data_IF_776789273503
#
_entry.id   IF_776789273503
#
_cell.length_a   1.000
_cell.length_b   1.000
_cell.length_c   1.000
_cell.angle_alpha   90.00
_cell.angle_beta   90.00
_cell.angle_gamma   90.00
#
_symmetry.space_group_name_H-M   'P 1'
#
loop_
_entity.id
_entity.type
_entity.pdbx_description
1 polymer ?
#
# COMPACT_ATOMS: atom_id res chain seq x y z
N UNK A 1 -8.13 -8.35 6.37
CA UNK A 1 -9.29 -6.75 6.61
C UNK A 1 -9.77 -6.80 5.09
N UNK A 2 -10.88 -6.45 5.55
CA UNK A 2 -12.07 -6.50 4.18
C UNK A 2 -12.55 -5.15 4.55
N UNK A 3 -12.97 -4.00 3.63
CA UNK A 3 -13.80 -2.79 3.36
C UNK A 3 -14.68 -3.48 2.82
N UNK A 4 -15.95 -2.80 3.45
CA UNK A 4 -17.09 -3.05 2.82
C UNK A 4 -17.86 -2.42 2.01
N UNK A 5 -17.24 -2.58 0.35
CA UNK A 5 -17.56 -1.41 -0.81
C UNK A 5 -18.82 -1.95 -1.59
N UNK A 6 -18.93 -3.52 -1.85
CA UNK A 6 -19.95 -4.12 -3.07
C UNK A 6 -20.14 -5.37 -2.28
N UNK A 7 -21.15 -5.59 -3.40
CA UNK A 7 -21.80 -6.88 -2.99
C UNK A 7 -20.70 -8.59 -1.99
N UNK A 8 -19.58 -8.60 -2.94
CA UNK A 8 -19.01 -9.52 -2.32
C UNK A 8 -18.40 -9.41 -0.80
N UNK A 9 -17.95 -7.85 -0.83
CA UNK A 9 -17.35 -7.44 0.17
C UNK A 9 -18.13 -7.39 1.51
N UNK A 10 -19.69 -7.12 1.19
CA UNK A 10 -20.45 -6.96 2.22
C UNK A 10 -21.22 -7.72 2.60
N UNK A 11 -20.98 -8.84 1.63
CA UNK A 11 -21.31 -10.76 2.12
C UNK A 11 -20.32 -11.28 3.37
N UNK A 12 -19.09 -11.14 2.74
CA UNK A 12 -18.11 -11.04 4.01
C UNK A 12 -18.18 -10.75 5.00
N UNK A 13 -18.31 -9.26 4.72
CA UNK A 13 -18.38 -8.51 5.94
C UNK A 13 -19.70 -8.50 6.84
N UNK A 14 -20.34 -9.39 7.06
CA UNK A 14 -21.88 -10.13 7.82
C UNK A 14 -21.28 -11.27 7.88
N UNK A 15 -20.78 -12.00 7.94
CA UNK A 15 -20.08 -13.16 8.18
C UNK A 15 -20.25 -13.15 9.65
N UNK A 16 -21.10 -13.85 10.81
CA UNK A 16 -20.58 -14.08 12.16
C UNK A 16 -19.58 -14.99 12.35
N UNK A 17 -19.22 -15.02 13.93
CA UNK A 17 -18.25 -15.60 14.16
C UNK A 17 -18.84 -17.45 14.00
N UNK A 18 -17.85 -18.23 14.06
CA UNK A 18 -18.39 -19.57 13.32
C UNK A 18 -18.98 -19.39 12.52
N UNK A 19 -19.08 -19.16 11.18
CA UNK A 19 -19.16 -18.79 9.97
C UNK A 19 -18.12 -19.22 8.88
N UNK A 20 -17.78 -19.43 7.84
CA UNK A 20 -16.56 -19.61 6.79
C UNK A 20 -17.05 -19.45 5.55
N UNK A 21 -15.84 -19.28 4.77
CA UNK A 21 -15.73 -19.05 3.56
C UNK A 21 -15.28 -20.08 2.94
N UNK A 22 -15.77 -20.71 1.74
CA UNK A 22 -16.24 -22.41 1.15
C UNK A 22 -14.52 -22.51 0.85
N UNK A 23 -14.06 -21.34 0.06
CA UNK A 23 -12.89 -21.60 -0.62
C UNK A 23 -12.26 -20.62 -0.18
N UNK A 24 -10.78 -20.42 -0.50
CA UNK A 24 -9.40 -19.32 -0.18
C UNK A 24 -8.52 -19.94 -1.11
N UNK A 25 -8.11 -18.92 -1.97
CA UNK A 25 -7.01 -19.13 -2.83
C UNK A 25 -5.96 -18.60 -2.65
N UNK A 26 -4.89 -18.85 -1.99
CA UNK A 26 -3.55 -17.82 -2.34
C UNK A 26 -2.16 -18.17 -1.58
N UNK A 27 -1.15 -18.05 -1.62
CA UNK A 27 -1.08 -16.46 -1.95
C UNK A 27 -0.40 -16.65 -3.84
N UNK A 28 -1.59 -15.67 -3.99
CA UNK A 28 -1.35 -14.91 -5.67
C UNK A 28 -0.39 -13.88 -6.03
N UNK A 29 0.03 -14.00 -7.20
CA UNK A 29 1.11 -12.59 -7.81
C UNK A 29 2.66 -13.44 -6.93
N UNK A 30 3.21 -12.05 -7.55
CA UNK A 30 4.72 -12.23 -7.07
C UNK A 30 5.02 -11.14 -6.11
N UNK A 31 5.52 -12.26 -5.20
CA UNK A 31 6.28 -11.29 -3.38
C UNK A 31 7.01 -10.42 -3.91
N UNK A 32 7.02 -9.74 -3.16
CA UNK A 32 7.57 -8.43 -2.95
C UNK A 32 9.18 -8.29 -2.90
N UNK A 33 9.93 -8.49 -3.91
CA UNK A 33 11.29 -8.06 -3.67
C UNK A 33 11.86 -7.26 -2.54
N UNK A 34 12.25 -8.03 -1.29
CA UNK A 34 13.03 -7.44 -0.12
C UNK A 34 14.47 -7.64 0.26
N UNK A 35 15.09 -6.64 0.11
CA UNK A 35 16.41 -6.34 0.13
C UNK A 35 16.62 -4.69 1.25
N UNK A 36 17.89 -5.33 1.85
CA UNK A 36 18.55 -4.00 2.39
C UNK A 36 19.35 -2.92 1.37
N UNK A 37 18.00 -1.76 1.22
CA UNK A 37 18.38 -0.46 0.59
C UNK A 37 18.52 0.77 1.04
N UNK A 38 18.49 0.59 2.62
CA UNK A 38 18.92 1.77 3.33
C UNK A 38 17.23 2.29 3.71
N UNK A 39 16.97 3.21 3.46
CA UNK A 39 15.88 3.88 3.88
C UNK A 39 14.63 3.86 3.07
N UNK A 40 13.42 3.05 3.84
CA UNK A 40 12.13 2.94 2.70
C UNK A 40 11.21 3.88 3.49
N UNK A 41 10.75 4.36 2.63
CA UNK A 41 9.21 5.34 2.47
C UNK A 41 8.64 4.62 2.06
N UNK A 42 7.20 4.32 3.08
CA UNK A 42 6.16 3.17 2.72
C UNK A 42 4.75 3.88 2.91
N UNK A 43 4.64 4.47 2.01
CA UNK A 43 3.08 5.21 2.21
C UNK A 43 1.81 4.29 1.68
N UNK A 44 0.65 4.46 2.87
CA UNK A 44 -0.74 3.68 3.04
C UNK A 44 -1.62 4.44 3.23
N UNK A 45 -2.49 4.66 2.31
CA UNK A 45 -3.62 5.18 2.29
C UNK A 45 -4.85 4.13 2.28
N UNK A 46 -5.78 4.37 3.58
CA UNK A 46 -7.04 4.10 3.78
C UNK A 46 -6.78 2.07 4.00
N UNK A 47 -7.45 1.83 2.89
CA UNK A 47 -7.27 -0.05 3.11
C UNK A 47 -5.98 -0.60 2.86
N UNK A 48 -5.05 0.23 2.09
CA UNK A 48 -4.02 0.07 1.47
C UNK A 48 -3.06 -0.22 2.57
N UNK A 49 -3.32 0.51 3.55
CA UNK A 49 -2.32 0.09 4.90
C UNK A 49 -2.58 -1.28 5.17
N UNK A 50 -3.39 -2.17 5.22
CA UNK A 50 -2.97 -3.48 5.35
C UNK A 50 -2.64 -4.32 4.64
N UNK A 51 -2.32 -4.44 3.39
CA UNK A 51 -1.03 -5.27 2.72
C UNK A 51 -0.06 -4.62 2.86
N UNK A 52 0.73 -3.43 2.82
CA UNK A 52 1.92 -3.01 3.40
C UNK A 52 2.06 -3.23 4.48
N UNK A 53 1.84 -3.20 5.45
CA UNK A 53 2.18 -3.72 6.52
C UNK A 53 2.71 -5.04 7.11
N UNK A 54 2.85 -6.15 5.85
CA UNK A 54 3.90 -7.29 6.19
C UNK A 54 4.92 -6.97 4.72
N UNK A 55 4.77 -5.76 4.19
CA UNK A 55 6.15 -5.24 3.27
C UNK A 55 6.50 -4.74 4.35
N UNK A 56 6.39 -3.47 5.27
CA UNK A 56 6.69 -2.84 6.42
C UNK A 56 7.93 -4.14 7.04
N UNK A 57 7.16 -4.65 7.56
CA UNK A 57 7.81 -5.67 8.85
C UNK A 57 8.78 -6.70 8.06
N UNK A 58 8.61 -7.18 6.67
CA UNK A 58 10.18 -7.55 6.16
C UNK A 58 10.95 -6.54 5.71
N UNK A 59 10.39 -5.52 5.21
CA UNK A 59 11.29 -4.52 4.75
C UNK A 59 12.71 -4.10 6.22
N UNK A 60 11.74 -4.04 7.58
CA UNK A 60 12.24 -3.70 8.66
C UNK A 60 13.44 -5.05 9.01
N UNK A 61 12.81 -6.77 8.90
CA UNK A 61 13.38 -7.13 9.10
C UNK A 61 14.77 -7.63 8.43
N UNK A 62 14.95 -6.92 6.92
CA UNK A 62 16.18 -6.71 6.50
C UNK A 62 17.07 -5.85 6.91
N UNK A 63 16.83 -4.90 7.71
CA UNK A 63 17.85 -4.10 8.27
C UNK A 63 17.34 -2.68 7.46
N UNK A 64 16.61 -2.65 6.99
CA UNK A 64 16.35 -1.13 6.35
C UNK A 64 15.71 -0.33 7.80
N UNK A 65 15.98 1.18 7.57
CA UNK A 65 15.27 1.91 8.24
C UNK A 65 13.83 2.36 7.70
N UNK A 66 12.51 2.07 8.05
CA UNK A 66 11.52 2.30 7.61
C UNK A 66 10.77 3.35 8.26
N UNK A 67 10.34 4.35 7.44
CA UNK A 67 9.15 5.48 7.71
C UNK A 67 8.05 5.63 6.98
N UNK A 68 7.18 5.04 8.02
CA UNK A 68 5.44 4.39 7.43
C UNK A 68 4.56 6.08 7.14
N UNK A 69 4.57 6.34 6.25
CA UNK A 69 2.83 7.86 6.13
C UNK A 69 1.61 6.84 6.45
N UNK A 70 0.82 6.95 7.38
CA UNK A 70 -0.67 6.04 7.32
C UNK A 70 -1.55 7.87 6.91
N UNK A 71 -2.48 7.64 5.63
CA UNK A 71 -2.60 9.09 5.29
C UNK A 71 -4.45 8.08 5.11
N UNK A 72 -5.59 9.44 5.54
CA UNK A 72 -7.12 8.93 5.49
C UNK A 72 -7.65 10.21 5.03
N UNK A 73 -8.54 10.43 4.87
CA UNK A 73 -9.60 11.28 4.90
C UNK A 73 -9.74 12.07 6.73
N UNK A 74 -10.08 10.86 7.42
CA UNK A 74 -10.72 10.96 9.32
C UNK A 74 -9.96 10.34 9.60
N UNK A 75 -10.04 10.55 10.80
CA UNK A 75 -9.52 9.61 11.95
C UNK A 75 -9.66 8.53 11.85
N UNK A 76 -11.47 8.44 11.94
CA UNK A 76 -11.90 7.06 11.99
C UNK A 76 -11.62 6.13 10.97
N UNK A 77 -10.42 6.69 9.95
CA UNK A 77 -10.10 5.63 8.50
C UNK A 77 -8.75 5.02 8.33
N UNK A 78 -8.00 5.73 9.59
CA UNK A 78 -6.92 5.26 10.21
C UNK A 78 -7.31 3.79 10.62
N UNK A 79 -6.12 2.76 10.30
CA UNK A 79 -6.00 1.42 10.64
C UNK A 79 -5.11 1.02 10.77
N UNK A 80 -5.03 -0.10 11.57
CA UNK A 80 -3.68 -0.78 11.95
C UNK A 80 -2.71 0.10 12.53
N UNK A 81 -2.83 1.11 13.27
CA UNK A 81 -1.78 1.84 13.52
C UNK A 81 -0.64 1.70 14.58
N UNK A 82 -1.38 0.81 15.28
CA UNK A 82 -0.37 0.32 16.21
C UNK A 82 0.70 -0.66 16.24
N UNK A 83 0.26 -1.51 15.05
CA UNK A 83 0.87 -2.61 14.11
C UNK A 83 1.86 -1.86 13.19
N UNK A 84 1.52 -0.67 12.59
CA UNK A 84 2.80 0.17 11.65
C UNK A 84 3.89 0.50 12.86
N UNK A 85 3.62 1.53 13.23
CA UNK A 85 3.98 1.89 14.89
C UNK A 85 5.08 0.61 15.33
N UNK A 86 5.07 -0.73 15.40
CA UNK A 86 5.85 -1.69 16.19
C UNK A 86 7.24 -2.32 14.86
N UNK A 87 6.34 -1.62 13.58
CA UNK A 87 7.11 -2.42 12.37
C UNK A 87 7.95 -1.48 11.95
N UNK A 88 7.55 0.18 12.46
CA UNK A 88 8.42 1.40 11.71
C UNK A 88 9.36 1.75 13.01
N UNK A 89 10.45 2.13 12.43
CA UNK A 89 11.55 3.57 12.91
C UNK A 89 10.74 4.60 13.37
N UNK A 90 10.22 5.24 12.13
CA UNK A 90 8.85 6.26 12.61
C UNK A 90 7.62 5.95 11.74
N UNK A 91 6.60 6.70 12.13
CA UNK A 91 5.03 6.93 11.86
C UNK A 91 4.37 7.96 11.70
N UNK A 92 4.23 8.46 10.52
CA UNK A 92 3.79 10.21 10.34
C UNK A 92 1.83 9.49 10.09
N UNK A 93 0.84 9.99 10.66
CA UNK A 93 -0.28 9.92 10.43
C UNK A 93 -0.43 11.53 9.65
N UNK A 94 -1.30 11.35 8.48
CA UNK A 94 -2.14 12.57 7.68
C UNK A 94 -3.13 12.22 7.40
N UNK A 95 -4.04 13.59 7.88
CA UNK A 95 -5.72 13.19 7.68
C UNK A 95 -6.12 14.19 7.17
N UNK A 96 -6.85 14.11 5.96
CA UNK A 96 -6.84 15.49 4.75
C UNK A 96 -7.96 16.46 5.56
N UNK A 97 -8.89 15.98 6.58
CA UNK A 97 -9.55 16.87 7.25
C UNK A 97 -8.99 17.52 8.80
N UNK A 98 -7.93 16.77 9.03
CA UNK A 98 -6.91 17.19 10.34
C UNK A 98 -6.93 16.83 11.73
N UNK A 99 -8.17 15.70 11.26
CA UNK A 99 -9.27 15.32 12.80
C UNK A 99 -7.85 14.40 13.39
N UNK A 100 -6.72 13.93 12.87
CA UNK A 100 -5.70 13.05 13.38
C UNK A 100 -4.35 13.63 13.04
N UNK A 101 -3.41 13.23 13.55
CA UNK A 101 -2.10 14.01 13.20
C UNK A 101 -1.92 15.05 12.70
N UNK A 102 -1.35 15.36 11.24
CA UNK A 102 -0.96 16.22 10.40
C UNK A 102 -2.11 16.33 9.91
N UNK A 103 -2.53 17.66 9.40
CA UNK A 103 -3.15 17.71 8.18
C UNK A 103 -2.91 17.92 6.61
N UNK A 104 -3.84 17.24 6.08
CA UNK A 104 -2.83 17.36 4.33
C UNK A 104 -2.94 15.98 3.66
N UNK A 105 -2.67 15.75 2.72
CA UNK A 105 -2.31 14.47 1.53
C UNK A 105 -1.20 13.95 2.16
N UNK A 106 -1.08 12.48 1.71
CA UNK A 106 0.29 12.30 2.07
C UNK A 106 1.97 12.38 1.40
N UNK A 107 1.31 13.37 0.27
CA UNK A 107 2.57 13.86 -0.59
C UNK A 107 3.27 15.06 0.34
N UNK A 108 2.52 16.15 0.86
CA UNK A 108 2.90 16.65 2.21
C UNK A 108 3.94 16.20 3.41
N UNK A 109 3.43 15.03 4.00
CA UNK A 109 4.34 13.75 4.99
C UNK A 109 5.67 13.35 3.51
N UNK A 110 5.74 13.02 2.83
CA UNK A 110 6.83 12.62 2.19
C UNK A 110 7.82 13.82 1.75
N UNK A 111 7.23 14.77 1.63
CA UNK A 111 7.80 16.27 1.15
C UNK A 111 9.08 16.67 2.95
N UNK A 112 7.70 15.86 3.83
CA UNK A 112 8.82 16.23 5.23
C UNK A 112 9.83 15.17 5.15
N UNK A 113 9.50 13.99 4.79
CA UNK A 113 10.74 12.84 5.48
C UNK A 113 12.07 13.45 4.06
N UNK A 114 11.36 13.41 2.52
CA UNK A 114 12.37 13.58 1.86
C UNK A 114 13.42 14.65 2.12
N UNK A 115 12.93 16.18 2.68
CA UNK A 115 13.39 16.92 2.99
C UNK A 115 14.84 17.22 4.11
N UNK A 116 14.83 16.57 5.07
CA UNK A 116 15.12 16.15 6.13
C UNK A 116 16.42 14.40 5.90
N UNK A 117 16.01 13.58 5.00
CA UNK A 117 17.17 12.59 5.06
C UNK A 117 17.02 11.47 3.63
N UNK A 118 17.35 10.88 3.21
CA UNK A 118 17.53 10.27 2.00
C UNK A 118 16.54 9.40 1.97
N UNK A 119 15.96 9.16 1.09
CA UNK A 119 15.11 8.24 1.13
C UNK A 119 15.74 7.40 -0.64
N UNK A 120 16.04 5.68 -0.08
CA UNK A 120 16.46 4.95 -1.32
C UNK A 120 15.47 4.30 -1.80
N UNK A 121 14.10 4.12 -1.05
CA UNK A 121 13.16 2.79 -1.94
C UNK A 121 11.74 3.75 -1.63
N UNK A 122 10.73 3.74 -2.40
CA UNK A 122 9.38 4.54 -1.71
C UNK A 122 8.48 3.24 -2.28
N UNK A 123 7.68 2.67 -1.27
CA UNK A 123 7.01 1.71 -1.46
C UNK A 123 5.41 2.54 -1.21
N UNK A 124 4.45 2.47 -2.43
CA UNK A 124 3.26 3.65 -2.28
C UNK A 124 1.65 2.13 -2.46
N UNK A 125 1.17 1.88 -1.68
CA UNK A 125 -0.36 1.29 -1.66
C UNK A 125 -1.79 1.89 -1.10
N UNK A 126 -2.33 2.08 -2.15
CA UNK A 126 -3.74 2.81 -1.65
C UNK A 126 -4.04 3.50 -2.85
N UNK A 127 -5.43 4.01 -2.75
CA UNK A 127 -6.57 5.04 -4.30
C UNK A 127 -5.24 5.30 -5.16
N UNK A 128 -5.63 4.95 -6.63
CA UNK A 128 -4.69 5.26 -7.31
C UNK A 128 -4.43 6.58 -7.63
N UNK A 129 -5.34 7.94 -7.50
CA UNK A 129 -4.83 8.99 -7.37
C UNK A 129 -3.63 9.02 -6.11
N UNK A 130 -3.77 8.51 -5.12
CA UNK A 130 -2.30 8.85 -3.97
C UNK A 130 -1.30 8.09 -4.72
N UNK A 131 -1.05 7.41 -5.44
CA UNK A 131 -0.16 6.49 -5.70
C UNK A 131 0.28 7.35 -7.09
N UNK A 132 -0.30 7.66 -7.51
CA UNK A 132 0.14 8.84 -8.91
C UNK A 132 0.83 10.27 -8.52
N UNK A 133 0.40 10.74 -7.66
CA UNK A 133 1.01 11.80 -6.54
C UNK A 133 2.15 11.48 -5.89
N UNK A 134 2.43 9.70 -5.10
CA UNK A 134 3.45 9.63 -4.68
C UNK A 134 4.32 9.53 -6.07
N UNK A 135 4.76 8.86 -6.96
CA UNK A 135 4.97 8.30 -7.94
C UNK A 135 5.59 9.74 -9.18
N UNK A 136 4.76 10.59 -8.79
CA UNK A 136 4.96 11.80 -9.70
C UNK A 136 5.75 12.94 -8.64
N UNK A 137 5.53 13.04 -6.79
CA UNK A 137 6.59 13.64 -6.02
C UNK A 137 8.27 12.30 -6.18
N UNK A 138 8.18 11.43 -6.10
CA UNK A 138 9.35 10.67 -5.77
C UNK A 138 10.31 10.78 -6.89
N UNK A 139 9.55 10.63 -8.25
CA UNK A 139 10.08 11.02 -9.97
C UNK A 139 11.07 12.39 -9.73
N UNK A 140 10.36 13.27 -8.87
CA UNK A 140 11.26 14.33 -9.24
C UNK A 140 12.70 14.31 -7.87
N UNK A 141 12.42 13.62 -7.23
CA UNK A 141 13.92 13.54 -6.56
C UNK A 141 14.12 12.13 -6.77
N UNK A 142 14.39 11.56 -7.68
CA UNK A 142 15.09 10.67 -8.52
C UNK A 142 15.02 9.04 -7.67
N UNK A 143 13.93 9.29 -6.49
CA UNK A 143 13.45 8.35 -5.70
C UNK A 143 13.04 6.79 -6.35
N UNK A 144 13.27 5.54 -6.78
CA UNK A 144 13.11 4.43 -6.97
C UNK A 144 11.68 4.17 -6.01
N UNK A 145 10.40 4.09 -6.50
CA UNK A 145 9.24 3.72 -6.07
C UNK A 145 8.92 2.93 -6.60
N UNK A 146 7.85 1.92 -5.89
CA UNK A 146 7.28 0.50 -6.03
C UNK A 146 5.79 1.33 -5.73
N UNK A 147 4.31 0.71 -6.87
CA UNK A 147 3.63 1.40 -6.85
C UNK A 147 2.47 -0.22 -6.91
N UNK A 148 1.64 -0.56 -5.44
CA UNK A 148 0.68 -1.87 -5.75
C UNK A 148 -0.47 -1.07 -6.25
N UNK A 149 -0.24 -2.06 -7.51
CA UNK A 149 -1.88 -1.79 -8.12
C UNK A 149 -2.92 -2.53 -8.15
N UNK A 150 -4.07 -2.35 -7.73
CA UNK A 150 -5.52 -2.49 -6.92
C UNK A 150 -6.48 -2.60 -8.50
N UNK A 151 -6.10 -3.30 -9.21
CA UNK A 151 -7.19 -3.54 -10.46
C UNK A 151 -8.37 -4.74 -9.80
N UNK A 152 -9.32 -4.68 -11.11
CA UNK A 152 -10.41 -5.42 -10.87
C UNK A 152 -10.00 -6.83 -10.73
N UNK A 153 -10.45 -7.57 -9.93
CA UNK A 153 -9.85 -9.29 -9.61
C UNK A 153 -11.11 -9.99 -9.99
N UNK A 154 -11.08 -11.01 -10.30
CA UNK A 154 -12.40 -12.09 -11.06
C UNK A 154 -11.93 -13.34 -10.71
N UNK A 155 -10.01 -13.77 -11.39
CA UNK A 155 -10.04 -15.79 -10.90
C UNK A 155 -8.78 -15.37 -10.50
N UNK A 156 -8.05 -14.62 -10.28
CA UNK A 156 -6.63 -14.53 -9.50
C UNK A 156 -5.86 -14.98 -10.17
N UNK A 157 -5.81 -15.95 -11.34
CA UNK A 157 -5.05 -16.66 -11.89
C UNK A 157 -4.24 -16.17 -12.93
N UNK A 158 -4.62 -15.21 -13.70
CA UNK A 158 -3.90 -14.84 -15.32
C UNK A 158 -5.27 -15.24 -16.40
N UNK A 159 -6.34 -15.97 -15.83
CA UNK A 159 -6.60 -16.32 -17.13
C UNK A 159 -7.72 -15.70 -17.36
N UNK A 160 -8.37 -15.05 -16.80
CA UNK A 160 -9.79 -14.54 -17.41
C UNK A 160 -9.39 -12.48 -18.03
N UNK A 161 -8.23 -12.13 -17.70
CA UNK A 161 -7.42 -10.90 -18.26
C UNK A 161 -8.73 -9.92 -17.65
N UNK A 162 -9.31 -9.55 -16.64
CA UNK A 162 -9.73 -8.55 -15.93
C UNK A 162 -8.65 -7.25 -15.11
N UNK A 163 -7.75 -8.32 -14.71
CA UNK A 163 -6.87 -7.68 -13.58
C UNK A 163 -5.67 -6.65 -14.79
N UNK A 164 -6.04 -6.55 -16.00
CA UNK A 164 -4.96 -5.77 -16.98
C UNK A 164 -4.94 -4.70 -16.50
N UNK A 165 -3.79 -3.96 -16.29
CA UNK A 165 -3.38 -2.70 -16.57
C UNK A 165 -2.15 -2.82 -17.40
N UNK A 166 -1.14 -1.31 -18.04
CA UNK A 166 -0.25 -1.02 -18.75
C UNK A 166 0.63 -0.52 -17.80
N UNK A 167 1.79 -1.26 -18.55
CA UNK A 167 3.00 -0.89 -17.40
C UNK A 167 4.24 -1.03 -18.45
N UNK A 168 5.15 0.60 -18.61
CA UNK A 168 5.95 0.88 -19.47
C UNK A 168 5.59 0.57 -20.79
N UNK A 169 4.40 0.75 -20.93
CA UNK A 169 3.68 0.79 -22.12
C UNK A 169 3.49 -0.70 -22.99
N UNK A 170 3.46 -1.87 -21.73
CA UNK A 170 2.86 -3.09 -22.02
C UNK A 170 1.96 -3.64 -21.23
N UNK A 171 1.47 -4.57 -21.29
CA UNK A 171 0.26 -5.75 -20.92
C UNK A 171 0.66 -5.90 -19.98
N UNK A 172 0.19 -6.14 -18.35
CA UNK A 172 0.05 -6.59 -17.74
C UNK A 172 -0.75 -7.06 -17.25
N UNK A 173 -0.79 -7.97 -15.80
CA UNK A 173 -2.30 -8.49 -15.09
C UNK A 173 -1.82 -8.72 -14.00
N UNK A 174 -1.99 -7.87 -13.10
CA UNK A 174 -1.99 -7.94 -11.57
C UNK A 174 -2.06 -8.86 -10.71
N UNK A 175 -2.60 -9.76 -11.13
CA UNK A 175 -2.85 -11.09 -10.44
C UNK A 175 -1.42 -12.55 -10.57
N UNK A 176 -0.94 -11.82 -11.75
CA UNK A 176 0.25 -12.64 -12.00
C UNK A 176 1.65 -11.94 -12.15
N UNK A 177 1.72 -11.15 -12.91
CA UNK A 177 2.72 -9.86 -13.05
C UNK A 177 3.10 -8.94 -11.73
N UNK A 178 1.99 -8.78 -10.88
CA UNK A 178 1.88 -7.91 -9.82
C UNK A 178 1.61 -8.71 -8.54
N UNK A 179 1.43 -7.75 -7.36
CA UNK A 179 0.43 -6.61 -7.59
C UNK A 179 1.51 -5.04 -7.89
N UNK A 180 2.75 -5.32 -7.67
CA UNK A 180 3.75 -4.38 -7.25
C UNK A 180 4.48 -4.03 -8.45
N UNK A 181 4.71 -2.91 -8.87
CA UNK A 181 5.44 -2.45 -10.21
C UNK A 181 6.05 -1.07 -10.08
N UNK A 182 7.04 -1.02 -10.87
CA UNK A 182 8.10 0.33 -10.84
C UNK A 182 7.08 1.50 -11.35
N UNK A 183 7.38 2.58 -10.87
CA UNK A 183 6.74 3.57 -11.05
C UNK A 183 7.42 4.81 -11.79
#
# INVERSE_FOLDING_TARGET
>A
VIQKMGVSSTKLCNLEEGEYITDLVGPLGKATHIEKVGTVLACGGGVGVAPLLPIIRAFKAAGNRVVSILAARTKELIILEDEVRKASDEVIIMTDDGSYGKQGVVTVGMEEVIGREKVDLCVTIGPAIMMKFCALLTKKYEIPTIASLNAIMVDGTGMCGACRVTVGGKTRFTCVDGPEFDA
#
